data_IF_293077658642
#
_entry.id   IF_293077658642
#
_cell.length_a   1.000
_cell.length_b   1.000
_cell.length_c   1.000
_cell.angle_alpha   90.00
_cell.angle_beta   90.00
_cell.angle_gamma   90.00
#
_symmetry.space_group_name_H-M   'P 1'
#
loop_
_entity.id
_entity.type
_entity.pdbx_description
1 polymer ?
#
# COMPACT_ATOMS: atom_id res chain seq x y z
N UNK A 1 31.35 -57.25 -34.63
CA UNK A 1 30.97 -56.91 -32.68
C UNK A 1 30.30 -55.47 -32.65
N UNK A 2 29.03 -55.04 -33.43
CA UNK A 2 29.05 -53.69 -33.50
C UNK A 2 28.55 -52.91 -31.71
N UNK A 3 29.22 -52.53 -31.11
CA UNK A 3 28.09 -52.26 -29.77
C UNK A 3 27.71 -50.85 -29.62
N UNK A 4 26.02 -51.24 -29.98
CA UNK A 4 25.05 -50.12 -29.70
C UNK A 4 24.85 -49.41 -28.05
N UNK A 5 25.91 -48.13 -28.09
CA UNK A 5 25.20 -47.49 -27.08
C UNK A 5 23.67 -46.43 -27.22
N UNK A 6 23.15 -46.90 -26.42
CA UNK A 6 21.59 -46.20 -26.13
C UNK A 6 21.81 -45.22 -25.07
N UNK A 7 21.66 -44.21 -25.69
CA UNK A 7 21.79 -42.84 -25.05
C UNK A 7 20.41 -42.89 -24.38
N UNK A 8 19.81 -42.41 -23.72
CA UNK A 8 18.61 -42.58 -22.64
C UNK A 8 18.43 -41.20 -22.44
N UNK A 9 17.79 -40.22 -23.26
CA UNK A 9 17.97 -38.63 -23.50
C UNK A 9 16.19 -39.27 -22.10
N UNK A 10 17.03 -38.47 -20.83
CA UNK A 10 16.27 -37.83 -19.40
C UNK A 10 15.46 -36.50 -20.16
N UNK A 11 14.44 -36.79 -20.79
CA UNK A 11 13.66 -35.02 -21.40
C UNK A 11 13.29 -34.45 -19.56
N UNK A 12 14.96 -33.48 -19.14
CA UNK A 12 13.58 -32.67 -18.33
C UNK A 12 12.40 -32.01 -18.55
N UNK A 13 11.28 -32.86 -18.29
CA UNK A 13 10.22 -31.77 -18.48
C UNK A 13 10.52 -30.36 -17.40
N UNK A 14 11.22 -29.53 -17.69
CA UNK A 14 10.76 -27.86 -16.98
C UNK A 14 9.65 -27.64 -17.12
N UNK A 15 8.74 -27.88 -16.47
CA UNK A 15 7.25 -26.85 -17.03
C UNK A 15 8.08 -25.84 -16.36
N UNK A 16 7.62 -25.00 -17.03
CA UNK A 16 7.61 -22.96 -17.36
C UNK A 16 6.50 -22.73 -16.91
N UNK A 17 6.83 -22.71 -15.53
CA UNK A 17 5.41 -22.15 -14.11
C UNK A 17 5.22 -20.71 -14.97
N UNK A 18 3.26 -20.52 -14.94
CA UNK A 18 3.05 -19.56 -15.62
C UNK A 18 2.44 -18.89 -14.73
N UNK A 19 2.36 -17.75 -14.85
CA UNK A 19 1.78 -16.58 -13.56
C UNK A 19 0.26 -16.94 -13.23
N UNK A 20 -0.60 -17.63 -14.38
CA UNK A 20 -1.99 -18.24 -14.15
C UNK A 20 -1.63 -19.53 -12.70
N UNK A 21 -0.56 -20.33 -13.03
CA UNK A 21 -0.46 -21.30 -11.98
C UNK A 21 0.23 -20.62 -10.80
N UNK A 22 0.91 -20.02 -10.75
CA UNK A 22 1.43 -19.44 -9.50
C UNK A 22 1.27 -18.13 -8.91
N UNK A 23 -0.34 -17.64 -9.65
CA UNK A 23 -0.48 -16.30 -8.92
C UNK A 23 -0.58 -16.03 -7.43
N UNK A 24 -1.52 -17.64 -6.96
CA UNK A 24 -1.15 -17.70 -5.44
C UNK A 24 -0.37 -17.15 -4.48
N UNK A 25 0.88 -17.80 -4.81
CA UNK A 25 2.28 -17.48 -4.35
C UNK A 25 3.00 -16.21 -4.83
N UNK A 26 2.62 -15.39 -5.75
CA UNK A 26 3.16 -14.55 -6.40
C UNK A 26 1.68 -13.69 -5.33
N UNK A 27 1.20 -13.62 -4.59
CA UNK A 27 -0.29 -12.81 -3.89
C UNK A 27 0.25 -13.21 -2.48
N UNK A 28 1.49 -13.90 -2.14
CA UNK A 28 2.32 -14.03 -0.82
C UNK A 28 1.78 -14.85 -0.28
N UNK A 29 0.53 -16.30 -1.19
CA UNK A 29 -0.04 -17.06 0.04
C UNK A 29 0.85 -18.08 0.86
N UNK A 30 2.53 -18.19 0.61
CA UNK A 30 2.96 -18.79 1.35
C UNK A 30 4.02 -17.26 1.66
N UNK A 31 3.90 -16.35 1.93
CA UNK A 31 4.91 -15.12 2.24
C UNK A 31 6.11 -14.78 1.62
N UNK A 32 5.37 -15.07 0.21
CA UNK A 32 6.86 -15.03 -0.69
C UNK A 32 7.91 -15.44 -0.45
N UNK A 33 8.22 -16.91 0.57
CA UNK A 33 9.21 -17.73 0.83
C UNK A 33 9.90 -18.34 -0.41
N UNK A 34 11.49 -17.72 -0.46
CA UNK A 34 11.63 -18.36 -1.75
C UNK A 34 11.86 -17.44 -3.52
N UNK A 35 10.95 -16.24 -3.44
CA UNK A 35 10.44 -15.78 -4.26
C UNK A 35 11.14 -14.26 -3.87
N UNK A 36 12.03 -14.15 -3.23
CA UNK A 36 12.09 -12.19 -2.40
C UNK A 36 13.79 -12.52 -3.05
N UNK A 37 14.76 -13.52 -2.40
CA UNK A 37 15.85 -13.99 -2.23
C UNK A 37 16.43 -15.15 -2.92
N UNK A 38 16.62 -15.66 -4.25
CA UNK A 38 16.65 -14.19 -5.20
C UNK A 38 15.57 -13.66 -5.67
N UNK A 39 15.67 -12.88 -5.99
CA UNK A 39 14.44 -11.93 -6.85
C UNK A 39 13.69 -13.09 -7.86
N UNK A 40 12.60 -13.62 -7.89
CA UNK A 40 11.83 -14.24 -8.71
C UNK A 40 11.42 -13.12 -10.22
N UNK A 41 11.63 -14.19 -11.24
CA UNK A 41 11.39 -13.15 -12.29
C UNK A 41 9.76 -12.58 -12.77
N UNK A 42 8.83 -14.22 -12.13
CA UNK A 42 7.26 -13.76 -12.34
C UNK A 42 6.81 -12.35 -11.11
N UNK A 43 7.56 -12.48 -9.79
CA UNK A 43 7.66 -11.83 -8.84
C UNK A 43 7.70 -10.20 -9.43
N UNK A 44 9.37 -9.87 -9.51
CA UNK A 44 9.32 -9.13 -10.33
C UNK A 44 8.75 -8.41 -11.08
N UNK A 45 8.29 -8.87 -12.28
CA UNK A 45 7.73 -8.34 -13.13
C UNK A 45 6.32 -8.10 -12.57
N UNK A 46 5.91 -8.77 -11.32
CA UNK A 46 4.08 -8.20 -11.16
C UNK A 46 4.28 -6.83 -10.39
N UNK A 47 5.39 -6.80 -9.66
CA UNK A 47 6.16 -5.76 -8.82
C UNK A 47 6.35 -4.70 -9.52
N UNK A 48 7.37 -4.96 -10.78
CA UNK A 48 7.17 -3.26 -11.93
C UNK A 48 5.55 -3.19 -12.01
N UNK A 49 4.69 -3.98 -12.83
CA UNK A 49 3.60 -4.06 -13.17
C UNK A 49 2.63 -3.14 -12.59
N UNK A 50 2.20 -3.46 -11.01
CA UNK A 50 2.02 -2.86 -10.13
C UNK A 50 2.40 -1.36 -9.55
N UNK A 51 3.81 -1.52 -9.70
CA UNK A 51 4.02 -0.03 -9.57
C UNK A 51 3.87 0.80 -10.83
N UNK A 52 3.63 0.58 -12.12
CA UNK A 52 3.70 1.14 -13.40
C UNK A 52 2.03 1.79 -12.87
N UNK A 53 1.04 0.62 -12.52
CA UNK A 53 -0.41 0.97 -12.03
C UNK A 53 -0.54 2.74 -11.41
N UNK A 54 0.13 2.58 -10.14
CA UNK A 54 0.83 3.52 -9.41
C UNK A 54 1.48 4.94 -9.94
N UNK A 55 2.43 4.48 -11.04
CA UNK A 55 3.04 5.81 -11.67
C UNK A 55 1.84 6.11 -12.71
N UNK A 56 0.73 5.76 -13.17
CA UNK A 56 -0.61 5.83 -14.08
C UNK A 56 -0.81 7.03 -12.76
N UNK A 57 -1.52 7.03 -11.74
CA UNK A 57 -1.85 7.71 -10.47
C UNK A 57 -1.26 9.23 -10.85
N UNK A 58 0.06 9.03 -10.67
CA UNK A 58 1.16 10.52 -10.58
C UNK A 58 0.67 10.80 -12.12
N UNK A 59 0.91 10.69 -13.19
CA UNK A 59 0.65 10.79 -15.20
C UNK A 59 -0.53 11.23 -15.25
N UNK A 60 -1.40 10.98 -14.55
CA UNK A 60 -3.33 11.47 -14.98
C UNK A 60 -3.37 12.66 -13.74
N UNK A 61 -2.27 12.91 -12.63
CA UNK A 61 -2.62 13.79 -11.87
C UNK A 61 -2.52 15.17 -12.46
N UNK A 62 -4.02 15.95 -12.79
CA UNK A 62 -4.02 17.79 -12.41
C UNK A 62 -2.80 18.64 -11.46
N UNK A 63 -1.44 19.13 -11.84
CA UNK A 63 -1.00 20.00 -11.18
C UNK A 63 -0.62 21.34 -11.43
N UNK A 64 -1.57 21.44 -12.90
CA UNK A 64 -1.63 23.01 -13.16
C UNK A 64 -2.88 23.99 -12.52
N UNK A 65 -2.63 24.66 -11.87
CA UNK A 65 -3.20 25.66 -10.98
C UNK A 65 -4.12 26.23 -11.96
N UNK A 66 -4.09 26.59 -13.00
CA UNK A 66 -4.72 27.38 -13.89
C UNK A 66 -6.08 26.47 -14.71
N UNK A 67 -5.73 24.84 -14.31
CA UNK A 67 -6.75 24.05 -15.24
C UNK A 67 -8.10 23.75 -14.47
N UNK A 68 -9.24 24.14 -15.31
CA UNK A 68 -10.59 23.11 -14.36
C UNK A 68 -10.13 21.93 -13.19
N UNK A 69 -9.45 21.52 -13.88
CA UNK A 69 -9.26 19.98 -13.41
C UNK A 69 -8.15 19.73 -12.10
N UNK A 70 -7.61 20.79 -11.89
CA UNK A 70 -6.54 20.87 -10.82
C UNK A 70 -6.98 20.49 -9.63
N UNK A 71 -5.49 19.05 -9.14
CA UNK A 71 -5.98 18.95 -8.57
C UNK A 71 -7.12 17.21 -8.62
N UNK A 72 -7.48 17.48 -9.62
CA UNK A 72 -8.31 15.98 -9.83
C UNK A 72 -7.67 15.05 -11.18
N UNK A 73 -7.91 14.33 -11.86
CA UNK A 73 -7.62 13.60 -13.05
C UNK A 73 -8.05 14.14 -13.96
N UNK A 74 -7.04 13.98 -15.13
CA UNK A 74 -7.26 15.03 -16.19
C UNK A 74 -8.01 14.25 -17.23
N UNK A 75 -7.86 12.90 -17.28
CA UNK A 75 -8.59 12.10 -18.22
C UNK A 75 -9.87 10.95 -17.63
N UNK A 76 -10.95 11.14 -18.71
CA UNK A 76 -12.04 10.32 -18.34
C UNK A 76 -11.95 9.08 -18.19
N UNK A 77 -12.68 8.12 -17.33
CA UNK A 77 -12.37 6.94 -17.00
C UNK A 77 -12.04 5.94 -17.29
N UNK A 78 -12.87 5.71 -18.72
CA UNK A 78 -12.50 5.22 -19.68
C UNK A 78 -11.68 5.11 -20.59
N UNK A 79 -10.80 5.90 -20.59
CA UNK A 79 -9.60 6.93 -21.06
C UNK A 79 -8.33 6.07 -20.66
N UNK A 80 -8.26 7.03 -19.19
CA UNK A 80 -7.61 7.60 -18.66
C UNK A 80 -6.57 6.43 -18.49
N UNK A 81 -6.38 5.28 -18.83
CA UNK A 81 -5.50 4.21 -18.36
C UNK A 81 -4.79 4.57 -20.11
N UNK A 82 -5.30 4.53 -21.16
CA UNK A 82 -5.33 4.58 -22.55
C UNK A 82 -3.95 5.73 -22.66
N UNK A 83 -4.22 6.74 -21.60
CA UNK A 83 -4.05 8.13 -22.18
C UNK A 83 -2.50 8.79 -21.55
N UNK A 84 -2.41 7.23 -19.91
CA UNK A 84 -1.04 7.43 -19.37
C UNK A 84 -0.44 6.41 -19.91
N UNK A 85 -0.78 5.89 -20.90
CA UNK A 85 0.07 4.68 -21.94
C UNK A 85 -0.06 2.78 -21.50
N UNK A 86 -0.85 3.03 -20.61
CA UNK A 86 -1.43 1.70 -20.32
C UNK A 86 -2.51 1.32 -20.84
N UNK A 87 -3.42 1.30 -21.98
CA UNK A 87 -4.23 0.89 -22.80
C UNK A 87 -4.31 -0.53 -23.03
N UNK A 88 -2.94 -1.56 -22.87
CA UNK A 88 -2.88 -2.86 -23.00
C UNK A 88 -2.69 -3.12 -21.92
N UNK A 89 -2.91 -2.62 -21.14
CA UNK A 89 -2.99 -3.87 -19.30
C UNK A 89 -3.92 -4.87 -19.48
N UNK A 90 -5.18 -4.26 -20.15
CA UNK A 90 -6.34 -5.51 -20.28
C UNK A 90 -7.19 -5.20 -18.48
N UNK A 91 -6.63 -3.96 -18.00
CA UNK A 91 -7.43 -3.27 -16.55
C UNK A 91 -8.38 -2.22 -17.18
N UNK A 92 -9.61 -2.48 -17.19
CA UNK A 92 -10.75 -1.26 -16.98
C UNK A 92 -10.91 -0.11 -15.63
N UNK A 93 -11.06 0.43 -16.10
CA UNK A 93 -10.87 1.78 -14.26
C UNK A 93 -12.67 1.66 -13.75
N UNK A 94 -12.95 1.01 -12.57
CA UNK A 94 -14.35 1.66 -12.48
C UNK A 94 -14.85 2.21 -11.77
N UNK A 95 -13.75 2.68 -10.59
CA UNK A 95 -14.18 4.42 -9.91
C UNK A 95 -12.83 4.91 -9.83
N UNK A 96 -13.23 6.32 -9.85
CA UNK A 96 -12.16 7.39 -9.06
C UNK A 96 -12.11 7.29 -7.77
N UNK A 97 -11.59 7.40 -7.23
CA UNK A 97 -11.25 7.75 -5.38
C UNK A 97 -10.89 9.03 -5.19
N UNK A 98 -11.63 9.63 -4.21
CA UNK A 98 -11.41 11.08 -3.76
C UNK A 98 -11.27 11.02 -2.31
N UNK A 99 -10.35 11.85 -1.96
CA UNK A 99 -9.61 12.01 -0.52
C UNK A 99 -9.89 13.50 0.03
N UNK A 100 -10.76 13.32 0.97
CA UNK A 100 -10.61 15.17 1.60
C UNK A 100 -10.05 15.73 2.86
N UNK A 101 -9.51 17.04 2.50
CA UNK A 101 -8.25 16.62 3.80
C UNK A 101 -8.58 18.13 4.42
N UNK A 102 -8.83 17.82 5.53
CA UNK A 102 -8.79 18.69 6.54
C UNK A 102 -7.44 19.50 7.18
N UNK A 103 -6.57 18.10 7.00
CA UNK A 103 -4.97 18.36 7.35
C UNK A 103 -4.91 19.09 5.80
N UNK A 104 -4.02 20.34 6.55
CA UNK A 104 -2.93 21.71 5.97
C UNK A 104 -1.63 20.71 4.97
N UNK A 105 -2.22 19.55 3.99
CA UNK A 105 -1.01 18.66 3.64
C UNK A 105 -0.38 19.57 2.65
N UNK A 106 -1.18 20.64 1.97
CA UNK A 106 -1.06 21.31 0.95
C UNK A 106 -0.57 22.84 1.31
N UNK A 107 0.07 23.42 1.72
CA UNK A 107 0.05 25.13 2.19
C UNK A 107 -0.19 25.98 0.89
N UNK A 108 -1.24 25.35 -0.02
CA UNK A 108 -1.82 26.50 -1.07
C UNK A 108 -2.93 27.31 0.20
N UNK A 109 -3.03 28.20 0.34
CA UNK A 109 -4.09 29.76 1.04
C UNK A 109 -5.09 29.82 0.57
N UNK A 110 -5.34 28.94 -0.39
CA UNK A 110 -7.26 28.73 -0.92
C UNK A 110 -7.50 27.37 0.03
N UNK A 111 -8.62 27.63 0.64
CA UNK A 111 -9.44 26.37 1.18
C UNK A 111 -10.09 25.86 0.05
N UNK A 112 -9.77 24.99 -0.64
CA UNK A 112 -10.52 24.09 -1.78
C UNK A 112 -11.32 23.23 -1.00
N UNK A 113 -12.45 23.87 -0.70
CA UNK A 113 -13.83 22.76 -0.02
C UNK A 113 -14.03 21.41 -0.98
N UNK A 114 -12.98 20.75 -1.90
CA UNK A 114 -13.44 20.11 -2.83
C UNK A 114 -12.17 18.74 -3.05
N UNK A 115 -13.36 17.31 -2.84
CA UNK A 115 -12.32 16.42 -2.76
C UNK A 115 -11.27 16.67 -3.69
N UNK A 116 -10.33 15.67 -3.55
CA UNK A 116 -8.47 15.52 -4.08
C UNK A 116 -8.70 14.01 -4.47
N UNK A 117 -8.34 14.16 -5.92
CA UNK A 117 -8.29 12.95 -6.70
C UNK A 117 -7.07 12.00 -5.93
N UNK A 118 -7.14 10.55 -5.52
CA UNK A 118 -5.95 10.07 -4.73
C UNK A 118 -5.43 9.00 -5.77
N UNK A 119 -6.66 8.09 -6.42
CA UNK A 119 -6.39 6.68 -6.43
C UNK A 119 -7.21 6.57 -7.38
N UNK A 120 -7.93 5.03 -8.19
CA UNK A 120 -8.43 4.70 -8.54
C UNK A 120 -8.48 2.85 -8.30
N UNK A 121 -9.71 2.45 -8.62
CA UNK A 121 -10.21 1.24 -8.47
C UNK A 121 -10.74 0.51 -10.09
N UNK A 122 -9.94 -0.81 -10.61
CA UNK A 122 -9.75 -0.95 -11.50
C UNK A 122 -10.14 -2.79 -11.62
N UNK A 123 -10.52 -3.19 -12.51
CA UNK A 123 -10.27 -4.73 -12.22
C UNK A 123 -10.21 -4.92 -14.12
N UNK A 124 -9.38 -6.32 -13.86
CA UNK A 124 -8.97 -7.19 -14.88
C UNK A 124 -10.11 -7.28 -16.03
N UNK A 125 -9.87 -7.19 -17.20
CA UNK A 125 -11.07 -7.71 -18.05
C UNK A 125 -10.77 -9.79 -18.19
N UNK A 126 -11.46 -10.16 -19.23
CA UNK A 126 -11.45 -11.51 -19.17
C UNK A 126 -10.32 -12.22 -20.24
N UNK A 127 -10.00 -11.56 -20.83
CA UNK A 127 -8.73 -11.59 -21.59
C UNK A 127 -7.14 -12.08 -20.29
N UNK A 128 -7.58 -10.76 -19.91
CA UNK A 128 -6.22 -10.95 -18.80
C UNK A 128 -6.44 -11.63 -17.52
N UNK A 129 -8.08 -12.03 -17.13
CA UNK A 129 -8.01 -12.58 -15.92
C UNK A 129 -7.87 -14.33 -16.49
N UNK A 130 -7.54 -14.86 -17.44
CA UNK A 130 -6.93 -16.05 -18.19
C UNK A 130 -5.77 -15.98 -18.30
N UNK A 131 -5.26 -15.06 -18.69
CA UNK A 131 -3.47 -14.70 -18.43
C UNK A 131 -3.03 -15.05 -16.86
N UNK A 132 -3.76 -14.29 -15.96
CA UNK A 132 -3.66 -14.14 -14.51
C UNK A 132 -3.99 -15.61 -13.78
N UNK A 133 -4.64 -16.05 -14.40
CA UNK A 133 -6.09 -17.55 -13.95
C UNK A 133 -6.58 -16.86 -12.32
N UNK A 134 -6.91 -15.62 -12.61
CA UNK A 134 -8.00 -14.82 -11.48
C UNK A 134 -8.61 -13.95 -12.27
N UNK A 135 -9.62 -13.55 -11.70
CA UNK A 135 -10.54 -11.71 -11.64
C UNK A 135 -9.29 -11.22 -10.55
N UNK A 136 -8.33 -10.27 -11.28
CA UNK A 136 -7.87 -9.50 -9.97
C UNK A 136 -8.54 -7.79 -10.36
N UNK A 137 -8.85 -7.40 -8.86
CA UNK A 137 -9.55 -6.51 -8.66
C UNK A 137 -8.48 -5.29 -8.28
N UNK A 138 -7.99 -4.28 -8.85
CA UNK A 138 -6.52 -3.59 -8.83
C UNK A 138 -7.13 -2.34 -7.99
N UNK A 139 -7.01 -2.21 -6.61
CA UNK A 139 -7.01 -0.60 -6.23
C UNK A 139 -5.54 0.09 -6.10
N UNK A 140 -5.39 1.50 -6.83
CA UNK A 140 -4.19 2.20 -6.08
C UNK A 140 -4.15 3.28 -5.86
N UNK A 141 -3.12 4.22 -5.42
CA UNK A 141 -3.24 5.20 -4.71
C UNK A 141 -1.64 5.63 -4.92
N UNK A 142 -2.16 7.08 -5.20
CA UNK A 142 -0.91 8.22 -5.41
C UNK A 142 -0.74 8.11 -3.89
N UNK A 143 0.99 8.67 -3.84
CA UNK A 143 1.29 9.66 -2.45
C UNK A 143 0.95 11.16 -2.76
N UNK A 144 1.83 11.65 -1.90
CA UNK A 144 1.61 13.29 -2.00
C UNK A 144 2.50 13.62 -2.76
N UNK A 145 2.11 14.50 -4.07
CA UNK A 145 2.87 15.14 -4.83
C UNK A 145 3.79 16.54 -4.50
N UNK A 146 3.47 16.86 -3.92
CA UNK A 146 4.02 18.38 -3.06
C UNK A 146 4.21 18.17 -1.16
N UNK A 147 5.04 18.89 -0.89
CA UNK A 147 5.80 19.35 0.07
C UNK A 147 6.00 18.27 1.35
N UNK A 148 7.33 18.13 1.75
CA UNK A 148 7.84 17.40 3.17
C UNK A 148 6.65 17.22 4.52
N UNK A 149 6.24 18.89 4.09
CA UNK A 149 5.61 18.83 5.64
C UNK A 149 3.61 17.94 5.90
N UNK A 150 3.81 17.19 4.59
CA UNK A 150 2.77 16.02 4.96
C UNK A 150 3.15 14.80 5.81
N UNK A 151 4.90 15.11 5.81
CA UNK A 151 4.86 14.01 7.02
C UNK A 151 4.87 14.56 7.82
N UNK A 152 5.19 15.62 8.48
CA UNK A 152 5.22 16.44 9.73
C UNK A 152 3.81 16.56 10.31
N UNK A 153 2.61 16.93 9.55
CA UNK A 153 1.38 16.57 9.50
C UNK A 153 0.39 15.12 9.71
N UNK A 154 1.29 14.51 9.45
CA UNK A 154 0.76 12.78 9.48
C UNK A 154 2.03 11.89 10.33
N UNK A 155 2.37 12.66 11.30
CA UNK A 155 3.60 11.96 12.66
C UNK A 155 3.02 12.02 13.61
N UNK A 156 2.08 12.80 14.16
CA UNK A 156 2.13 13.07 15.82
C UNK A 156 1.65 12.34 16.68
N UNK A 157 0.22 11.45 16.10
CA UNK A 157 -0.19 10.68 17.44
C UNK A 157 -0.88 9.39 16.90
N UNK A 158 -0.75 8.16 17.22
CA UNK A 158 -1.59 6.88 17.17
C UNK A 158 -2.98 7.34 18.06
N UNK A 159 -3.87 6.97 17.15
CA UNK A 159 -5.14 6.93 17.53
C UNK A 159 -5.98 5.21 17.10
N UNK A 160 -6.94 4.76 18.08
CA UNK A 160 -7.50 3.63 17.48
C UNK A 160 -8.22 3.68 16.37
N UNK A 161 -8.35 2.53 15.66
CA UNK A 161 -8.78 2.32 14.21
C UNK A 161 -9.63 2.31 14.09
N UNK A 162 -10.73 1.82 15.07
CA UNK A 162 -12.74 1.49 15.18
C UNK A 162 -13.22 1.48 14.08
N UNK A 163 -12.08 1.02 12.49
CA UNK A 163 -13.30 1.04 11.56
C UNK A 163 -14.09 -0.36 12.08
N UNK A 164 -14.09 -1.29 12.84
CA UNK A 164 -15.52 -2.16 13.01
C UNK A 164 -16.78 -1.58 13.90
N UNK A 165 -17.66 -0.68 13.47
CA UNK A 165 -18.52 -0.62 14.68
C UNK A 165 -18.57 -1.46 15.71
N UNK A 166 -18.54 -2.45 15.48
CA UNK A 166 -19.45 -4.02 16.03
C UNK A 166 -17.88 -4.59 17.06
N UNK A 167 -16.92 -4.10 16.69
CA UNK A 167 -15.44 -4.67 17.56
C UNK A 167 -14.71 -4.00 17.43
N UNK A 168 -14.56 -2.75 18.51
CA UNK A 168 -14.08 -1.40 19.23
C UNK A 168 -12.69 -1.45 19.02
N UNK A 169 -11.77 -2.89 18.86
CA UNK A 169 -10.35 -2.86 19.48
C UNK A 169 -9.63 -2.03 19.84
N UNK A 170 -9.94 -1.25 20.71
CA UNK A 170 -8.99 -0.08 21.19
C UNK A 170 -7.68 -0.34 21.40
N UNK A 171 -6.79 -1.68 20.97
CA UNK A 171 -5.37 -1.26 21.14
C UNK A 171 -5.24 -1.54 19.76
N UNK A 172 -5.83 -1.70 18.76
CA UNK A 172 -5.21 -1.38 17.50
C UNK A 172 -5.23 -0.06 17.30
N UNK A 173 -4.32 0.55 17.09
CA UNK A 173 -4.28 1.62 17.10
C UNK A 173 -3.30 2.09 15.28
N UNK A 174 -3.60 3.03 14.58
CA UNK A 174 -3.14 3.44 13.27
C UNK A 174 -2.50 4.86 13.47
N UNK A 175 -1.62 5.36 12.73
CA UNK A 175 -1.62 6.72 12.36
C UNK A 175 -3.00 7.63 12.05
N UNK A 176 -2.88 9.08 12.98
CA UNK A 176 -4.39 9.41 13.06
C UNK A 176 -4.60 10.13 11.88
N UNK A 177 -3.46 10.97 10.95
CA UNK A 177 -3.77 11.50 9.55
C UNK A 177 -3.51 10.76 9.14
N UNK A 178 -3.42 9.43 8.67
CA UNK A 178 -3.56 8.67 7.08
C UNK A 178 -5.40 7.91 7.73
N UNK A 179 -6.27 7.56 8.78
CA UNK A 179 -7.32 7.48 8.95
C UNK A 179 -8.02 8.61 9.60
N UNK A 180 -7.09 9.80 9.25
CA UNK A 180 -8.53 11.29 9.07
C UNK A 180 -8.23 11.12 7.57
N UNK A 181 -7.36 10.86 6.72
CA UNK A 181 -7.19 11.41 5.74
C UNK A 181 -8.47 9.62 4.79
N UNK A 182 -8.49 8.81 5.36
CA UNK A 182 -9.19 7.48 5.14
C UNK A 182 -10.79 7.71 5.32
N UNK A 183 -11.32 8.42 6.23
CA UNK A 183 -12.73 8.75 7.18
C UNK A 183 -12.98 9.68 6.74
N UNK A 184 -12.38 11.17 7.06
CA UNK A 184 -12.99 12.37 6.87
C UNK A 184 -13.81 12.34 5.77
N UNK A 185 -14.79 13.24 5.90
CA UNK A 185 -16.05 13.04 5.09
C UNK A 185 -16.34 14.39 4.59
N UNK A 186 -16.73 15.23 3.84
CA UNK A 186 -17.17 16.44 3.24
C UNK A 186 -18.65 16.79 3.13
N UNK A 187 -19.32 17.00 4.16
CA UNK A 187 -20.91 16.56 4.33
C UNK A 187 -21.46 17.49 2.97
N UNK A 188 -22.61 16.57 2.86
CA UNK A 188 -23.90 17.00 1.82
C UNK A 188 -23.13 18.01 0.22
N UNK A 189 -22.10 18.63 0.87
CA UNK A 189 -21.84 19.79 -0.64
C UNK A 189 -21.64 19.67 -2.07
N UNK A 190 -20.89 18.23 -2.09
CA UNK A 190 -20.85 17.70 -3.19
C UNK A 190 -21.27 16.21 -3.47
N UNK A 191 -21.82 15.51 -2.43
CA UNK A 191 -22.46 14.22 -2.36
C UNK A 191 -21.32 13.18 -2.53
N UNK A 192 -20.56 13.26 -2.17
CA UNK A 192 -19.49 12.42 -2.38
C UNK A 192 -18.89 12.09 -0.59
N UNK A 193 -19.36 10.48 -0.28
CA UNK A 193 -18.64 9.89 0.94
C UNK A 193 -17.34 10.05 1.00
N UNK A 194 -16.79 10.09 1.81
CA UNK A 194 -15.31 9.65 2.59
C UNK A 194 -14.70 8.62 1.55
N UNK A 195 -13.44 8.74 1.54
CA UNK A 195 -12.69 7.58 0.85
C UNK A 195 -12.64 6.18 1.00
N UNK A 196 -12.64 6.07 2.73
CA UNK A 196 -13.70 4.91 2.76
C UNK A 196 -14.89 4.61 2.06
N UNK A 197 -15.72 5.33 2.40
CA UNK A 197 -17.25 5.06 2.20
C UNK A 197 -17.06 4.60 0.24
N UNK A 198 -16.36 5.56 -0.42
CA UNK A 198 -16.43 4.99 -2.02
C UNK A 198 -15.74 3.79 -1.98
N UNK A 199 -14.45 3.31 -1.62
CA UNK A 199 -13.73 2.26 -1.51
C UNK A 199 -14.66 0.79 -1.51
N UNK A 200 -14.99 1.12 0.17
CA UNK A 200 -15.89 0.12 -0.01
C UNK A 200 -17.01 -0.14 -0.47
N UNK A 201 -17.72 0.94 -0.55
CA UNK A 201 -19.31 0.63 -1.42
C UNK A 201 -18.70 -0.02 -3.20
N UNK A 202 -17.31 0.53 -3.64
CA UNK A 202 -17.14 0.00 -5.08
C UNK A 202 -16.64 -1.54 -5.00
N UNK A 203 -16.19 -2.04 -4.09
CA UNK A 203 -15.36 -3.28 -3.60
C UNK A 203 -16.75 -4.19 -3.73
N UNK A 204 -17.49 -4.05 -2.66
CA UNK A 204 -18.91 -4.50 -2.61
C UNK A 204 -19.56 -4.95 -3.93
N UNK A 205 -19.78 -3.65 -4.63
CA UNK A 205 -20.01 -3.73 -6.30
C UNK A 205 -19.36 -4.72 -7.22
N UNK A 206 -17.95 -4.79 -6.79
CA UNK A 206 -17.42 -5.41 -7.74
C UNK A 206 -17.31 -7.19 -7.57
N UNK A 207 -17.45 -7.40 -5.92
CA UNK A 207 -17.18 -8.67 -5.79
C UNK A 207 -18.79 -9.27 -6.23
N UNK A 208 -20.04 -8.53 -5.41
CA UNK A 208 -21.30 -8.79 -5.81
C UNK A 208 -21.14 -8.98 -7.70
N UNK A 209 -20.36 -8.31 -8.34
CA UNK A 209 -20.64 -8.47 -10.27
C UNK A 209 -20.20 -9.89 -10.57
N UNK A 210 -18.53 -10.43 -10.03
CA UNK A 210 -17.68 -11.51 -10.25
C UNK A 210 -18.14 -12.41 -9.46
N UNK A 211 -19.22 -12.76 -8.71
CA UNK A 211 -19.60 -13.60 -7.58
C UNK A 211 -19.31 -15.41 -8.54
N UNK A 212 -18.68 -16.08 -8.23
CA UNK A 212 -18.34 -17.54 -8.30
C UNK A 212 -17.05 -17.54 -9.18
N UNK A 213 -16.61 -16.15 -9.56
CA UNK A 213 -15.22 -16.28 -10.13
C UNK A 213 -14.47 -16.28 -9.06
N UNK A 214 -12.95 -17.04 -9.72
CA UNK A 214 -11.67 -17.24 -8.87
C UNK A 214 -11.16 -15.62 -8.45
N UNK A 215 -11.13 -14.67 -7.48
CA UNK A 215 -10.45 -13.24 -7.25
C UNK A 215 -9.58 -13.03 -6.85
N UNK A 216 -8.87 -12.14 -6.96
CA UNK A 216 -7.97 -11.19 -5.76
C UNK A 216 -8.00 -9.57 -5.64
N UNK A 217 -8.32 -9.28 -4.89
CA UNK A 217 -7.84 -8.16 -4.01
C UNK A 217 -6.62 -7.42 -4.10
N UNK A 218 -5.79 -6.83 -5.32
CA UNK A 218 -4.51 -6.27 -4.86
C UNK A 218 -4.90 -4.60 -4.98
N UNK A 219 -3.54 -4.91 -3.55
CA UNK A 219 -3.73 -3.06 -3.09
C UNK A 219 -2.29 -2.35 -3.33
N UNK A 220 -2.29 -1.12 -4.36
CA UNK A 220 -0.77 -1.17 -4.64
C UNK A 220 -0.65 0.98 -4.30
N UNK A 221 0.19 1.05 -3.72
CA UNK A 221 0.64 2.38 -3.24
C UNK A 221 1.77 2.75 -2.92
N UNK A 222 2.03 4.05 -3.17
CA UNK A 222 3.24 4.61 -3.22
C UNK A 222 3.17 5.47 -2.27
N UNK A 223 4.26 5.79 -1.36
CA UNK A 223 4.29 6.61 -0.22
C UNK A 223 3.12 6.99 0.75
N UNK A 224 2.37 8.01 0.94
CA UNK A 224 1.22 8.14 1.75
C UNK A 224 0.45 7.08 1.15
N UNK A 225 0.48 6.64 0.05
CA UNK A 225 -0.70 5.74 -0.84
C UNK A 225 -0.64 3.98 -0.23
N UNK A 226 0.91 4.03 0.17
CA UNK A 226 1.11 2.86 0.74
C UNK A 226 0.42 2.84 1.96
N UNK A 227 0.05 3.38 2.78
CA UNK A 227 -0.25 3.51 4.11
C UNK A 227 -2.06 3.81 4.00
N UNK A 228 -2.52 4.23 2.82
CA UNK A 228 -3.78 4.52 2.70
C UNK A 228 -4.12 3.24 2.22
N UNK A 229 -3.30 2.10 1.39
CA UNK A 229 -3.51 0.99 0.56
C UNK A 229 -3.70 0.06 1.98
N UNK A 230 -3.14 -0.20 3.05
CA UNK A 230 -2.42 -1.11 3.98
C UNK A 230 -3.71 -0.97 5.19
N UNK A 231 -4.21 0.38 5.31
CA UNK A 231 -5.35 0.72 6.00
C UNK A 231 -6.70 0.21 5.45
N UNK A 232 -7.05 0.50 4.27
CA UNK A 232 -7.82 -0.44 3.10
C UNK A 232 -8.07 -2.00 3.48
N UNK A 233 -6.56 -2.40 3.13
CA UNK A 233 -6.45 -4.48 3.26
C UNK A 233 -7.24 -4.69 4.48
N UNK A 234 -6.63 -4.08 5.96
CA UNK A 234 -7.01 -4.12 7.61
C UNK A 234 -8.79 -3.83 7.06
N UNK A 235 -9.27 -2.61 7.09
CA UNK A 235 -10.65 -2.49 6.86
C UNK A 235 -11.40 -3.59 6.11
N UNK A 236 -11.11 -3.94 4.69
CA UNK A 236 -11.46 -4.94 4.07
C UNK A 236 -11.81 -6.14 4.51
N UNK A 237 -10.50 -6.66 5.43
CA UNK A 237 -10.61 -7.90 6.12
C UNK A 237 -11.14 -8.07 7.79
N UNK A 238 -11.36 -7.03 8.33
CA UNK A 238 -11.65 -6.92 9.31
C UNK A 238 -13.31 -6.89 9.11
N UNK A 239 -13.95 -6.24 8.23
CA UNK A 239 -15.06 -5.86 8.03
C UNK A 239 -15.48 -7.56 7.17
N UNK A 240 -14.83 -8.80 6.96
CA UNK A 240 -15.32 -9.82 6.35
C UNK A 240 -15.80 -9.44 4.58
N UNK A 241 -15.30 -8.52 4.47
CA UNK A 241 -15.87 -8.13 3.21
C UNK A 241 -15.09 -9.19 1.86
N UNK A 242 -14.03 -9.56 2.06
CA UNK A 242 -13.66 -10.38 1.06
C UNK A 242 -13.96 -11.86 1.55
N UNK A 243 -14.75 -12.31 2.20
CA UNK A 243 -15.42 -13.34 2.03
C UNK A 243 -16.71 -13.46 1.41
N UNK A 244 -16.83 -14.89 0.21
CA UNK A 244 -17.84 -15.41 -0.23
C UNK A 244 -18.93 -16.09 0.33
N UNK A 245 -18.80 -15.57 1.50
CA UNK A 245 -20.57 -16.71 1.52
C UNK A 245 -21.86 -16.78 1.03
N UNK A 246 -22.07 -17.67 0.47
CA UNK A 246 -23.46 -17.69 0.00
C UNK A 246 -24.36 -17.47 1.07
N UNK A 247 -25.65 -16.49 1.15
CA UNK A 247 -26.65 -16.02 2.35
C UNK A 247 -27.33 -17.50 2.69
N UNK A 248 -26.52 -17.78 3.87
CA UNK A 248 -27.63 -18.67 4.75
C UNK A 248 -28.51 -18.13 5.15
N UNK A 249 -30.09 -18.66 3.81
CA UNK A 249 -31.00 -18.57 4.35
C UNK A 249 -31.65 -18.46 5.97
N UNK A 250 -32.37 -17.80 6.26
CA UNK A 250 -32.74 -16.79 7.57
C UNK A 250 -32.83 -18.22 8.39
N UNK A 251 -32.21 -18.60 9.38
CA UNK A 251 -32.54 -19.36 10.50
C UNK A 251 -32.24 -17.98 11.79
N UNK A 252 -33.39 -18.48 12.75
CA UNK A 252 -33.55 -18.04 13.82
C UNK A 252 -32.66 -17.36 14.88
N UNK A 253 -32.26 -15.97 15.27
CA UNK A 253 -31.95 -15.25 16.10
C UNK A 253 -32.55 -16.30 17.55
N UNK A 254 -31.69 -17.55 18.11
CA UNK A 254 -31.45 -17.83 19.68
C UNK A 254 -30.65 -19.04 19.75
N UNK A 255 -29.47 -18.54 20.13
CA UNK A 255 -28.22 -19.60 20.51
C UNK A 255 -26.55 -19.05 19.88
N UNK A 256 -26.32 -17.91 20.43
CA UNK A 256 -24.82 -18.21 20.05
C UNK A 256 -24.14 -17.63 21.43
N UNK A 257 -24.15 -18.85 22.28
CA UNK A 257 -23.29 -19.13 23.35
C UNK A 257 -22.41 -20.14 23.17
N UNK A 258 -21.34 -20.44 23.06
CA UNK A 258 -20.63 -21.61 22.60
C UNK A 258 -20.48 -22.51 21.46
N UNK A 259 -19.98 -21.50 20.58
CA UNK A 259 -19.78 -22.60 19.09
C UNK A 259 -18.26 -21.73 18.87
N UNK A 260 -17.60 -22.82 19.03
CA UNK A 260 -16.38 -22.56 18.11
C UNK A 260 -16.45 -22.11 16.60
N UNK A 261 -15.48 -20.98 16.35
CA UNK A 261 -15.49 -20.68 14.58
C UNK A 261 -16.06 -21.59 13.34
N UNK A 262 -17.00 -21.07 12.91
CA UNK A 262 -17.10 -21.60 11.23
C UNK A 262 -15.82 -22.02 10.89
N UNK A 263 -15.68 -23.36 10.46
CA UNK A 263 -14.43 -23.45 9.51
C UNK A 263 -14.76 -22.65 8.25
N UNK A 264 -14.48 -21.84 8.01
CA UNK A 264 -14.10 -21.21 6.89
C UNK A 264 -13.36 -21.96 6.06
N UNK A 265 -14.22 -22.24 4.72
CA UNK A 265 -12.82 -22.96 4.16
C UNK A 265 -12.15 -22.25 2.97
N UNK A 266 -10.78 -22.77 3.09
CA UNK A 266 -10.17 -21.65 2.84
C UNK A 266 -10.41 -20.81 1.29
N UNK A 267 -11.17 -21.80 0.40
CA UNK A 267 -11.70 -21.57 -1.03
C UNK A 267 -12.91 -20.47 -0.70
N UNK A 268 -13.42 -19.71 0.38
CA UNK A 268 -14.37 -18.76 0.39
C UNK A 268 -13.70 -18.04 0.70
N UNK A 269 -12.48 -17.43 0.53
CA UNK A 269 -11.67 -16.02 1.05
C UNK A 269 -11.31 -15.34 -0.03
N UNK A 270 -11.58 -14.26 -0.65
CA UNK A 270 -10.65 -13.64 -1.52
C UNK A 270 -9.34 -13.09 -1.03
N UNK A 271 -7.84 -13.48 -1.37
CA UNK A 271 -6.89 -12.87 -0.78
C UNK A 271 -6.82 -11.59 -1.01
N UNK A 272 -6.21 -10.69 -0.28
CA UNK A 272 -6.02 -9.72 -0.21
C UNK A 272 -4.58 -9.39 -0.06
N UNK A 273 -3.85 -8.40 -0.80
CA UNK A 273 -2.51 -8.31 -1.06
C UNK A 273 -2.05 -6.99 -1.37
N UNK A 274 -0.98 -6.41 -0.42
CA UNK A 274 -0.60 -4.75 -0.55
C UNK A 274 0.52 -4.48 -1.18
N UNK A 275 1.10 -4.05 -2.39
CA UNK A 275 2.56 -4.04 -2.88
C UNK A 275 2.72 -2.20 -2.32
N UNK A 276 3.10 -2.21 -1.64
CA UNK A 276 3.56 -1.03 -0.80
C UNK A 276 4.98 -0.28 -1.49
N UNK A 277 4.98 0.80 -2.21
CA UNK A 277 6.33 1.44 -2.78
C UNK A 277 7.08 2.15 -1.86
N UNK A 278 7.67 2.15 -0.99
CA UNK A 278 8.47 2.99 0.08
C UNK A 278 7.25 3.60 1.11
N UNK A 279 6.54 2.78 1.59
CA UNK A 279 5.63 3.17 2.71
C UNK A 279 6.33 3.48 3.53
N UNK A 280 5.73 4.48 4.55
CA UNK A 280 6.22 4.63 6.60
C UNK A 280 5.19 3.17 7.34
N UNK A 281 5.47 3.28 8.21
CA UNK A 281 4.63 2.68 9.43
C UNK A 281 3.30 3.55 9.51
N UNK A 282 2.10 2.41 9.35
CA UNK A 282 1.08 2.53 9.61
C UNK A 282 0.34 2.79 11.45
N UNK A 283 0.66 1.92 11.80
CA UNK A 283 0.06 1.40 13.17
C UNK A 283 1.35 0.91 14.22
N UNK A 284 0.86 0.47 15.03
CA UNK A 284 1.25 -0.31 16.46
C UNK A 284 1.25 -1.51 16.22
N UNK A 285 1.95 -2.15 17.07
CA UNK A 285 2.53 -3.89 16.84
C UNK A 285 1.02 -4.29 16.98
N UNK A 286 0.02 -3.97 17.21
CA UNK A 286 -1.64 -5.08 17.92
C UNK A 286 -1.84 -4.67 16.25
N UNK A 287 -1.94 -3.94 15.25
CA UNK A 287 -2.37 -3.69 14.09
C UNK A 287 -1.57 -4.21 13.19
N UNK A 288 0.00 -4.89 13.51
CA UNK A 288 0.82 -5.98 12.93
C UNK A 288 0.04 -6.88 13.27
N UNK A 289 -0.11 -7.43 14.00
CA UNK A 289 -0.49 -8.74 14.76
C UNK A 289 -2.00 -8.97 14.07
N UNK A 290 -2.85 -7.87 14.34
CA UNK A 290 -4.05 -8.08 13.94
C UNK A 290 -4.52 -8.36 12.31
N UNK A 291 -3.34 -7.54 11.12
CA UNK A 291 -3.41 -8.29 10.01
C UNK A 291 -2.59 -9.06 9.54
N UNK A 292 -1.56 -9.73 10.45
CA UNK A 292 -1.21 -11.10 10.07
C UNK A 292 -2.06 -12.07 10.21
N UNK A 293 -3.21 -11.86 11.66
CA UNK A 293 -4.09 -12.93 11.70
C UNK A 293 -5.33 -12.94 10.93
N UNK A 294 -5.78 -11.69 10.57
CA UNK A 294 -6.63 -11.81 9.37
C UNK A 294 -6.06 -11.90 7.77
N UNK A 295 -4.90 -12.84 8.04
CA UNK A 295 -4.20 -13.06 6.36
C UNK A 295 -3.82 -12.40 5.68
N UNK A 296 -3.97 -11.19 5.85
CA UNK A 296 -3.21 -9.63 4.81
C UNK A 296 -2.29 -10.08 4.03
N UNK A 297 -1.57 -10.24 3.24
CA UNK A 297 -0.24 -10.27 2.43
C UNK A 297 0.36 -8.59 2.13
N UNK A 298 1.20 -8.55 2.62
CA UNK A 298 1.91 -7.24 2.34
C UNK A 298 3.57 -7.57 1.76
N UNK A 299 3.77 -6.94 0.60
CA UNK A 299 4.90 -6.95 0.04
C UNK A 299 5.31 -5.58 0.07
N UNK A 300 6.55 -5.47 0.80
CA UNK A 300 7.01 -4.06 1.02
C UNK A 300 8.53 -3.75 -0.09
N UNK A 301 8.42 -2.71 -0.91
CA UNK A 301 9.76 -2.49 -1.44
C UNK A 301 10.21 -1.25 -1.05
N UNK A 302 11.56 -1.42 -0.49
CA UNK A 302 12.08 -0.16 0.18
C UNK A 302 14.03 -0.02 -0.50
N UNK A 303 13.61 1.49 -0.29
CA UNK A 303 14.83 1.74 -1.38
C UNK A 303 15.97 2.00 0.50
N UNK A 304 17.03 1.39 0.92
CA UNK A 304 17.73 1.70 2.00
C UNK A 304 18.08 3.21 2.10
N UNK A 305 18.20 3.73 1.17
CA UNK A 305 18.84 5.42 1.34
C UNK A 305 17.55 6.22 1.68
N UNK A 306 16.00 5.74 1.75
CA UNK A 306 15.13 6.19 1.38
C UNK A 306 14.64 6.76 3.36
N UNK A 307 14.37 7.50 3.87
CA UNK A 307 14.28 8.05 5.18
C UNK A 307 12.68 7.68 5.62
N UNK A 308 11.63 7.94 4.84
CA UNK A 308 10.38 7.81 4.46
C UNK A 308 9.88 5.97 5.03
N UNK A 309 10.36 5.38 4.93
CA UNK A 309 10.39 4.02 5.38
C UNK A 309 10.71 3.73 6.44
N UNK A 310 11.31 4.41 7.12
CA UNK A 310 11.74 4.17 8.52
C UNK A 310 11.05 5.18 9.31
N UNK A 311 10.02 5.37 8.80
CA UNK A 311 9.10 6.24 9.97
C UNK A 311 7.39 5.54 10.00
N UNK A 312 6.56 6.82 11.11
CA UNK A 312 7.31 7.54 11.69
C UNK A 312 8.01 6.10 13.18
N UNK A 313 9.18 6.99 13.95
CA UNK A 313 9.46 6.55 15.20
C UNK A 313 11.15 5.97 15.11
N UNK A 314 12.07 6.91 14.88
CA UNK A 314 13.62 6.41 14.53
C UNK A 314 14.00 5.83 15.45
N UNK A 315 13.72 5.83 16.80
CA UNK A 315 14.38 5.18 18.40
C UNK A 315 13.54 4.23 18.83
N UNK A 316 12.48 3.45 18.63
CA UNK A 316 12.26 2.44 19.41
C UNK A 316 11.69 1.34 18.48
N UNK A 317 12.44 0.80 17.28
CA UNK A 317 12.40 0.11 16.18
C UNK A 317 12.96 -1.24 16.58
N UNK A 318 12.41 -2.36 17.74
CA UNK A 318 12.79 -3.95 17.62
C UNK A 318 14.37 -3.99 17.94
N UNK A 319 14.99 -3.67 18.01
CA UNK A 319 16.71 -3.91 18.34
C UNK A 319 16.42 -3.68 20.28
N UNK A 320 15.78 -3.07 20.62
CA UNK A 320 15.15 -2.70 22.26
C UNK A 320 14.57 -3.85 22.97
N UNK A 321 14.30 -4.73 22.29
CA UNK A 321 13.87 -6.20 22.55
C UNK A 321 15.19 -7.28 22.68
N UNK A 322 15.78 -7.16 21.33
CA UNK A 322 16.71 -7.49 21.64
C UNK A 322 18.00 -7.64 22.83
N UNK A 323 18.14 -6.17 23.40
CA UNK A 323 19.28 -5.53 24.58
C UNK A 323 18.62 -5.76 25.57
N UNK A 324 16.93 -6.02 26.00
CA UNK A 324 16.36 -6.28 26.63
C UNK A 324 16.29 -7.98 27.31
N UNK A 325 16.69 -8.90 26.60
CA UNK A 325 16.67 -10.08 26.85
C UNK A 325 15.73 -10.92 26.97
N UNK A 326 13.90 -10.41 26.30
CA UNK A 326 13.41 -11.21 25.25
C UNK A 326 12.21 -11.71 26.72
N UNK A 327 12.53 -10.85 28.32
CA UNK A 327 11.71 -10.83 29.26
C UNK A 327 10.80 -9.99 30.02
N UNK A 328 11.18 -9.01 29.62
CA UNK A 328 10.16 -7.54 29.95
C UNK A 328 9.53 -6.73 29.26
N UNK A 329 8.42 -7.21 29.04
CA UNK A 329 6.67 -6.29 28.45
C UNK A 329 6.87 -5.32 29.14
N UNK A 330 7.67 -4.24 28.56
CA UNK A 330 7.42 -2.80 29.17
C UNK A 330 5.79 -2.00 28.45
N UNK A 331 5.39 -1.70 29.65
CA UNK A 331 3.54 -1.22 28.96
C UNK A 331 3.72 -0.77 27.69
N UNK A 332 4.47 0.10 27.72
CA UNK A 332 4.83 0.74 26.12
C UNK A 332 5.44 0.58 24.83
N UNK A 333 5.06 -0.89 24.93
CA UNK A 333 5.85 -1.62 23.42
C UNK A 333 4.41 -1.66 22.33
N UNK A 334 3.31 -0.99 23.19
CA UNK A 334 1.85 -1.25 22.42
C UNK A 334 1.95 0.29 21.47
N UNK A 335 2.78 0.99 21.97
CA UNK A 335 2.65 3.00 21.29
C UNK A 335 3.67 2.57 20.57
N UNK A 336 4.33 1.64 20.00
CA UNK A 336 5.55 1.85 19.03
C UNK A 336 5.34 1.35 17.89
N UNK A 337 5.52 2.15 16.68
CA UNK A 337 4.95 1.69 15.42
C UNK A 337 5.73 0.55 15.01
N UNK A 338 5.01 -0.58 13.98
CA UNK A 338 5.54 -1.44 13.60
C UNK A 338 5.35 -1.63 12.31
N UNK A 339 6.06 -2.13 11.24
CA UNK A 339 6.04 -2.81 9.65
C UNK A 339 5.23 -3.75 10.26
N UNK A 340 4.34 -3.74 9.24
CA UNK A 340 3.31 -5.13 8.66
C UNK A 340 4.16 -5.58 6.77
N UNK A 341 4.07 -7.00 7.19
CA UNK A 341 4.29 -7.74 6.12
C UNK A 341 6.12 -8.16 5.56
N UNK A 342 6.35 -8.65 4.36
CA UNK A 342 7.63 -9.19 3.73
C UNK A 342 8.47 -8.11 3.46
N UNK A 343 9.49 -7.75 3.32
CA UNK A 343 10.59 -6.56 2.78
C UNK A 343 11.36 -7.02 1.60
N UNK A 344 11.18 -6.46 0.67
CA UNK A 344 12.67 -6.22 -0.33
C UNK A 344 13.56 -4.89 -0.45
N UNK A 345 14.16 -5.39 0.09
CA UNK A 345 15.78 -4.33 -0.16
C UNK A 345 16.31 -3.87 -1.50
N UNK A 346 15.99 -2.95 -1.69
CA UNK A 346 16.43 -2.41 -2.97
C UNK A 346 17.58 -1.72 -2.75
N UNK A 347 19.39 -2.01 -2.75
CA UNK A 347 20.25 -1.37 -2.11
C UNK A 347 21.31 -0.98 -3.50
N UNK A 348 21.34 -0.06 -4.42
CA UNK A 348 22.16 0.05 -5.27
C UNK A 348 22.56 1.69 -5.29
N UNK A 349 24.14 2.00 -5.57
CA UNK A 349 24.64 3.14 -5.59
C UNK A 349 24.00 4.42 -5.55
N UNK A 350 24.44 5.21 -4.26
CA UNK A 350 24.71 6.80 -4.22
C UNK A 350 23.95 7.45 -4.72
N UNK A 351 22.62 8.34 -4.34
CA UNK A 351 21.71 9.50 -4.73
C UNK A 351 22.00 10.19 -3.21
N UNK A 352 23.03 11.58 -4.23
CA UNK A 352 22.88 12.87 -3.32
C UNK A 352 22.01 13.22 -2.59
N UNK A 353 21.02 13.38 -3.08
CA UNK A 353 19.53 13.60 -3.11
C UNK A 353 18.26 13.54 -2.32
N UNK A 354 18.01 13.15 -1.40
CA UNK A 354 16.85 12.48 -0.82
C UNK A 354 15.14 12.75 -1.15
N UNK A 355 15.06 13.74 -2.06
CA UNK A 355 13.60 13.26 -2.94
C UNK A 355 14.18 12.77 -3.94
N UNK A 356 15.19 12.44 -4.66
CA UNK A 356 15.25 11.57 -5.92
C UNK A 356 15.15 9.84 -5.52
N UNK A 357 15.75 9.55 -3.98
CA UNK A 357 15.66 8.00 -3.77
C UNK A 357 13.76 7.37 -3.38
N UNK A 358 12.80 8.71 -2.91
CA UNK A 358 11.65 8.68 -2.78
C UNK A 358 10.59 8.39 -4.11
N UNK A 359 11.32 8.78 -5.03
CA UNK A 359 10.71 8.89 -6.18
C UNK A 359 10.17 7.47 -6.78
N UNK A 360 9.16 7.19 -7.28
CA UNK A 360 8.40 5.82 -7.73
C UNK A 360 9.26 5.41 -8.93
N UNK A 361 9.63 6.48 -9.83
CA UNK A 361 10.14 6.10 -10.86
C UNK A 361 11.61 5.29 -10.52
N UNK A 362 12.20 6.02 -9.72
CA UNK A 362 13.78 5.69 -9.09
C UNK A 362 13.11 3.84 -8.53
N UNK A 363 12.48 3.45 -7.38
CA UNK A 363 11.85 2.27 -6.93
C UNK A 363 11.86 1.22 -8.45
N UNK A 364 11.21 1.74 -10.03
CA UNK A 364 10.90 0.89 -10.70
C UNK A 364 12.12 0.82 -11.76
N UNK A 365 13.23 1.73 -11.80
CA UNK A 365 14.21 2.02 -12.43
C UNK A 365 14.64 0.48 -11.71
N UNK A 366 15.43 0.91 -10.37
CA UNK A 366 16.06 0.21 -9.64
C UNK A 366 15.66 -2.02 -9.94
N UNK A 367 14.28 -1.83 -9.79
CA UNK A 367 13.80 -3.36 -10.32
C UNK A 367 13.93 -3.69 -11.64
N UNK A 368 14.26 -2.84 -12.57
CA UNK A 368 14.60 -3.11 -14.01
C UNK A 368 15.64 -3.90 -14.02
N UNK A 369 16.98 -3.21 -13.24
CA UNK A 369 18.22 -3.44 -13.71
C UNK A 369 18.69 -5.36 -13.62
N UNK A 370 19.41 -6.15 -14.14
CA UNK A 370 19.25 -7.53 -13.97
C UNK A 370 20.32 -7.21 -12.93
N UNK A 371 20.43 -8.39 -12.02
CA UNK A 371 21.20 -8.72 -11.03
C UNK A 371 22.88 -9.09 -11.11
N UNK A 372 23.43 -8.86 -12.19
CA UNK A 372 24.50 -9.68 -12.67
C UNK A 372 25.70 -8.78 -12.32
N UNK A 373 25.37 -7.43 -11.46
CA UNK A 373 27.11 -6.66 -11.24
C UNK A 373 26.68 -6.40 -9.54
N UNK A 374 26.26 -6.54 -8.53
CA UNK A 374 26.29 -5.43 -7.44
C UNK A 374 26.79 -6.35 -6.13
N UNK A 375 28.07 -5.81 -5.79
CA UNK A 375 28.95 -6.12 -4.19
C UNK A 375 27.94 -5.00 -3.33
N UNK A 376 27.32 -6.00 -2.33
CA UNK A 376 26.86 -5.15 -1.17
C UNK A 376 28.12 -4.62 -0.03
N UNK A 377 28.22 -3.74 -0.12
CA UNK A 377 28.87 -2.53 0.69
C UNK A 377 28.14 -2.17 1.60
N UNK A 378 27.85 -3.05 3.12
CA UNK A 378 27.33 -2.25 4.26
C UNK A 378 27.93 -0.67 4.78
N UNK A 379 27.75 0.11 4.50
CA UNK A 379 27.98 1.18 4.99
C UNK A 379 27.38 1.77 6.26
N UNK A 380 28.15 2.75 7.16
CA UNK A 380 27.20 2.20 8.80
C UNK A 380 26.55 3.07 9.07
N UNK A 381 25.20 2.64 9.96
CA UNK A 381 24.26 3.61 10.51
C UNK A 381 24.28 5.06 11.06
N UNK A 382 25.30 5.70 10.67
CA UNK A 382 25.48 6.95 11.63
C UNK A 382 25.03 7.53 10.60
N UNK A 383 25.02 8.10 9.03
CA UNK A 383 24.72 8.57 8.39
C UNK A 383 23.42 8.90 7.95
N UNK A 384 22.76 7.68 8.19
CA UNK A 384 21.60 7.95 8.04
C UNK A 384 20.77 7.96 9.11
N UNK A 385 20.81 8.32 10.54
CA UNK A 385 20.32 9.23 11.34
C UNK A 385 20.93 10.91 11.18
N UNK A 386 21.65 11.12 10.98
CA UNK A 386 21.77 12.29 10.02
C UNK A 386 20.44 12.79 9.36
N UNK A 387 20.70 12.61 8.34
CA UNK A 387 19.62 12.12 7.39
C UNK A 387 17.79 12.24 7.72
N UNK A 388 17.97 11.22 8.53
CA UNK A 388 16.68 11.48 8.63
C UNK A 388 16.19 12.23 9.82
N UNK A 389 17.61 13.14 10.64
CA UNK A 389 17.36 14.31 11.71
C UNK A 389 17.01 15.92 10.46
N UNK A 390 17.92 15.52 9.70
CA UNK A 390 18.15 16.72 8.52
C UNK A 390 16.59 16.89 7.85
N UNK A 391 16.03 15.62 7.24
CA UNK A 391 15.05 16.08 6.23
C UNK A 391 13.79 16.18 7.64
N UNK A 392 13.54 15.31 8.88
CA UNK A 392 12.60 16.04 9.80
C UNK A 392 12.93 17.54 9.88
N UNK A 393 14.23 17.61 10.46
CA UNK A 393 14.15 19.40 10.65
C UNK A 393 13.75 20.24 9.56
N UNK A 394 14.17 19.92 8.61
CA UNK A 394 13.66 20.40 7.00
C UNK A 394 12.24 20.35 6.81
N UNK A 395 11.29 19.25 7.25
CA UNK A 395 9.93 19.54 7.24
C UNK A 395 9.35 20.52 8.34
N UNK A 396 10.51 20.61 9.45
CA UNK A 396 9.56 21.87 10.66
C UNK A 396 10.06 23.04 10.22
N UNK A 397 11.12 23.25 10.08
CA UNK A 397 11.45 24.46 9.13
C UNK A 397 10.46 25.04 8.16
N UNK A 398 9.76 24.35 7.17
CA UNK A 398 9.48 24.67 6.44
C UNK A 398 8.00 25.05 6.75
N UNK A 399 7.27 24.30 7.59
CA UNK A 399 6.04 24.92 8.71
C UNK A 399 6.63 26.00 9.44
N UNK A 400 7.42 25.83 9.88
CA UNK A 400 7.74 27.40 10.96
C UNK A 400 7.63 29.04 10.39
N UNK A 401 8.07 28.76 8.94
CA UNK A 401 8.41 29.60 7.93
C UNK A 401 6.87 30.09 7.85
N UNK A 402 6.01 29.09 7.13
CA UNK A 402 4.57 29.05 6.96
C UNK A 402 3.27 29.75 8.02
N UNK A 403 3.90 29.47 9.26
CA UNK A 403 2.89 29.82 10.32
C UNK A 403 3.25 30.93 11.01
N UNK A 404 4.16 31.65 10.78
CA UNK A 404 4.89 32.89 10.64
C UNK A 404 3.68 34.13 9.86
N UNK A 405 2.66 34.67 10.78
CA UNK A 405 2.43 35.64 10.38
C UNK A 405 3.31 36.89 10.21
N UNK A 406 3.35 37.42 8.89
CA UNK A 406 3.96 38.69 8.75
C UNK A 406 3.69 40.06 9.66
N UNK A 407 4.61 39.95 11.47
CA UNK A 407 5.01 41.09 11.55
C UNK A 407 6.01 41.28 11.05
N UNK A 408 5.85 42.27 10.41
CA UNK A 408 6.98 43.36 10.18
C UNK A 408 7.56 44.39 11.30
N UNK A 409 8.76 44.08 11.55
CA UNK A 409 8.56 45.29 13.14
C UNK A 409 8.74 46.57 11.91
N UNK A 410 7.83 47.73 12.85
CA UNK A 410 7.74 48.53 12.58
C UNK A 410 9.11 49.60 12.49
N UNK A 411 9.86 50.39 11.43
CA UNK A 411 10.94 50.65 11.90
C UNK A 411 10.73 52.14 11.13
N UNK A 412 10.08 53.13 12.02
CA UNK A 412 10.15 54.85 11.80
C UNK A 412 9.44 55.58 10.55
#
# INVERSE_FOLDING_TARGET
MTTTFIHSNISSNTTTNTLASMWREIQGSKNWQNLVNPLDNLLQNEIIRYGEFVAACYNAFDLDPNSKRYLNCKYGKNSMLNEVGLGNSGYNVTKYIYATTDINVLSIGQKCSSGRWIGYVAVSNNEESKRLGRRDVLITFRGTVTNPEWIANLMSTLTPARLDPNNLRPEIKVEAGFLSLYTSNEGEKFGLGSCREQLLSEIRRVINMYKGEEMSITIAGHSMGSALALLLAYDIAELGLNTTTAPESQVSHQNRLYESSPSVSENNIIPVTVFSFGGPRVGNLGFKERCEELGIKVLRIVNVNDPITKLPGVFLNENFRVLLGGKYEVPWSCSCYAHVGVEILLDFFNMQNPTCVHDLGTYLNLLKIPKSNLQVQREEGIDFLNRAKEFFLWGLNISMLYNGEIMLPSIW
#
